data_IF_698230617876
#
_entry.id   IF_698230617876
#
_cell.length_a   1.000
_cell.length_b   1.000
_cell.length_c   1.000
_cell.angle_alpha   90.00
_cell.angle_beta   90.00
_cell.angle_gamma   90.00
#
_symmetry.space_group_name_H-M   'P 1'
#
loop_
_entity.id
_entity.type
_entity.pdbx_description
1 polymer ?
#
# COMPACT_ATOMS: atom_id res chain seq x y z
N UNK A 1 10.14 -0.10 22.42
CA UNK A 1 10.40 0.99 20.66
C UNK A 1 11.49 0.50 20.64
N UNK A 2 12.70 0.43 20.47
CA UNK A 2 14.23 -0.60 19.83
C UNK A 2 13.79 -2.23 19.20
N UNK A 3 12.71 -2.67 20.12
CA UNK A 3 12.68 -4.09 19.41
C UNK A 3 12.15 -4.01 18.22
N UNK A 4 11.15 -2.94 17.63
CA UNK A 4 10.50 -2.18 16.95
C UNK A 4 11.17 -2.78 15.79
N UNK A 5 12.20 -1.49 15.74
CA UNK A 5 13.63 -0.95 14.48
C UNK A 5 14.56 -2.32 14.66
N UNK A 6 14.67 -3.34 15.72
CA UNK A 6 15.75 -3.83 15.51
C UNK A 6 14.74 -4.90 14.66
N UNK A 7 13.34 -5.62 14.93
CA UNK A 7 13.03 -6.48 13.71
C UNK A 7 12.68 -5.76 12.87
N UNK A 8 12.61 -4.91 12.72
CA UNK A 8 12.62 -4.17 10.95
C UNK A 8 13.40 -4.67 10.51
N UNK A 9 14.91 -3.39 11.20
CA UNK A 9 16.43 -3.97 10.38
C UNK A 9 16.34 -5.12 10.21
N UNK A 10 16.38 -6.34 11.21
CA UNK A 10 16.63 -7.64 10.45
C UNK A 10 15.62 -8.33 9.85
N UNK A 11 14.71 -7.83 9.25
CA UNK A 11 14.06 -8.16 8.27
C UNK A 11 14.27 -7.82 7.41
N UNK A 12 14.68 -6.20 6.91
CA UNK A 12 15.57 -5.92 5.97
C UNK A 12 16.96 -6.53 5.68
N UNK A 13 17.75 -7.20 6.47
CA UNK A 13 19.04 -7.63 5.87
C UNK A 13 18.66 -9.49 6.20
N UNK A 14 17.90 -9.66 6.46
CA UNK A 14 17.11 -11.40 6.45
C UNK A 14 16.98 -11.07 4.73
N UNK A 15 15.73 -10.46 4.55
CA UNK A 15 15.27 -10.03 2.70
C UNK A 15 16.41 -10.13 1.88
N UNK A 16 17.31 -9.05 2.41
CA UNK A 16 18.78 -8.82 1.21
C UNK A 16 19.17 -9.61 1.22
N UNK A 17 19.57 -10.71 2.12
CA UNK A 17 20.30 -12.14 1.83
C UNK A 17 19.99 -12.61 1.32
N UNK A 18 18.41 -13.39 1.37
CA UNK A 18 17.68 -13.59 0.87
C UNK A 18 17.38 -13.57 -0.82
N UNK A 19 17.42 -12.24 -1.23
CA UNK A 19 17.24 -12.06 -2.88
C UNK A 19 18.72 -11.59 -3.28
N UNK A 20 19.73 -12.23 -2.49
CA UNK A 20 20.92 -11.92 -2.77
C UNK A 20 21.61 -13.08 -3.41
N UNK A 21 20.87 -14.03 -3.50
CA UNK A 21 21.27 -15.50 -3.98
C UNK A 21 19.86 -15.21 -4.79
N UNK A 22 20.49 -15.99 -5.98
CA UNK A 22 19.30 -15.90 -7.56
C UNK A 22 17.98 -16.63 -7.39
N UNK A 23 17.33 -15.96 -6.61
CA UNK A 23 16.20 -17.15 -5.78
C UNK A 23 15.12 -16.85 -6.70
N UNK A 24 14.59 -17.10 -8.11
CA UNK A 24 13.57 -17.04 -8.74
C UNK A 24 12.42 -18.25 -8.46
N UNK A 25 12.77 -18.32 -7.13
CA UNK A 25 11.69 -19.28 -6.28
C UNK A 25 11.07 -18.68 -5.19
N UNK A 26 11.81 -17.25 -4.38
CA UNK A 26 11.16 -16.30 -3.40
C UNK A 26 9.67 -16.08 -4.11
N UNK A 27 9.74 -15.64 -5.50
CA UNK A 27 8.84 -14.85 -5.40
C UNK A 27 7.39 -15.83 -5.56
N UNK A 28 7.92 -17.15 -6.27
CA UNK A 28 7.21 -18.28 -6.25
C UNK A 28 6.57 -18.39 -5.04
N UNK A 29 7.40 -19.03 -4.11
CA UNK A 29 7.15 -19.08 -2.21
C UNK A 29 6.10 -17.78 -2.00
N UNK A 30 6.17 -16.90 -1.90
CA UNK A 30 5.80 -15.68 -1.60
C UNK A 30 4.58 -15.63 -1.78
N UNK A 31 4.43 -15.67 -3.04
CA UNK A 31 2.74 -15.94 -3.92
C UNK A 31 1.96 -17.47 -3.54
N UNK A 32 2.91 -18.55 -3.32
CA UNK A 32 2.02 -19.54 -2.49
C UNK A 32 1.80 -18.91 -1.31
N UNK A 33 2.50 -18.41 -0.53
CA UNK A 33 1.74 -18.10 1.02
C UNK A 33 0.94 -17.09 1.17
N UNK A 34 1.24 -16.12 0.12
CA UNK A 34 0.13 -14.93 0.25
C UNK A 34 -1.34 -16.27 -0.57
N UNK A 35 -1.47 -16.44 -1.29
CA UNK A 35 -2.22 -17.41 -1.67
C UNK A 35 -3.14 -18.58 -0.71
N UNK A 36 -2.28 -19.30 0.07
CA UNK A 36 -2.76 -19.57 1.08
C UNK A 36 -3.41 -18.90 2.27
N UNK A 37 -2.86 -17.38 2.49
CA UNK A 37 -2.98 -16.29 3.58
C UNK A 37 -4.36 -15.74 3.00
N UNK A 38 -4.33 -15.58 1.94
CA UNK A 38 -6.28 -15.33 1.36
C UNK A 38 -7.04 -16.21 1.65
N UNK A 39 -6.68 -17.28 1.36
CA UNK A 39 -7.52 -18.60 1.62
C UNK A 39 -8.06 -18.70 2.63
N UNK A 40 -6.86 -19.08 4.17
CA UNK A 40 -7.41 -19.05 5.34
C UNK A 40 -7.99 -17.39 5.52
N UNK A 41 -7.54 -16.61 5.62
CA UNK A 41 -8.71 -15.11 5.59
C UNK A 41 -9.72 -14.99 5.21
N UNK A 42 -9.88 -15.91 3.76
CA UNK A 42 -11.42 -15.90 3.12
C UNK A 42 -12.18 -16.80 3.88
N UNK A 43 -11.86 -17.63 4.28
CA UNK A 43 -12.36 -18.82 5.14
C UNK A 43 -12.75 -18.28 6.42
N UNK A 44 -11.93 -17.70 6.73
CA UNK A 44 -11.99 -17.40 8.72
C UNK A 44 -13.19 -16.18 8.59
N UNK A 45 -12.97 -15.00 7.97
CA UNK A 45 -13.85 -13.77 7.10
C UNK A 45 -15.12 -14.43 6.72
N UNK A 46 -15.23 -15.51 6.11
CA UNK A 46 -16.53 -15.97 5.21
C UNK A 46 -17.19 -16.18 6.33
N UNK A 47 -16.56 -17.24 7.12
CA UNK A 47 -17.57 -17.93 8.28
C UNK A 47 -18.03 -17.11 9.24
N UNK A 48 -17.79 -15.75 9.70
CA UNK A 48 -18.04 -14.66 10.66
C UNK A 48 -19.25 -14.14 10.38
N UNK A 49 -20.40 -14.32 10.41
CA UNK A 49 -21.66 -13.78 10.03
C UNK A 49 -21.50 -11.92 10.63
N UNK A 50 -21.39 -12.09 11.56
CA UNK A 50 -20.91 -10.32 12.16
C UNK A 50 -19.74 -9.38 10.76
N UNK A 51 -18.38 -10.16 10.29
CA UNK A 51 -17.67 -9.66 9.36
C UNK A 51 -18.78 -9.12 8.16
N UNK A 52 -19.62 -10.24 7.87
CA UNK A 52 -20.56 -10.21 6.37
C UNK A 52 -21.35 -9.13 6.70
N UNK A 53 -21.77 -8.86 7.60
CA UNK A 53 -22.90 -7.87 7.97
C UNK A 53 -22.46 -6.42 8.22
N UNK A 54 -20.99 -6.35 9.03
CA UNK A 54 -20.33 -4.83 8.92
C UNK A 54 -19.45 -4.66 7.49
N UNK A 55 -19.02 -5.68 6.65
CA UNK A 55 -18.87 -5.60 5.02
C UNK A 55 -19.16 -4.34 4.07
N UNK A 56 -20.60 -4.01 4.12
CA UNK A 56 -21.84 -3.46 3.42
C UNK A 56 -21.14 -1.51 4.07
N UNK A 57 -21.49 -1.66 5.57
CA UNK A 57 -21.29 -0.38 6.10
C UNK A 57 -19.88 -0.11 6.21
N UNK A 58 -18.45 -0.70 6.54
CA UNK A 58 -17.39 -0.70 6.99
C UNK A 58 -17.07 -0.69 5.19
N UNK A 59 -17.51 -1.25 4.42
CA UNK A 59 -17.03 -0.95 3.25
C UNK A 59 -17.35 0.15 2.30
N UNK A 60 -18.46 0.75 2.25
CA UNK A 60 -19.33 1.97 2.08
C UNK A 60 -18.06 3.08 2.72
N UNK A 61 -18.01 3.27 3.54
CA UNK A 61 -17.17 4.34 4.49
C UNK A 61 -15.91 4.56 4.38
N UNK A 62 -15.01 3.05 4.31
CA UNK A 62 -13.96 2.78 3.50
C UNK A 62 -13.63 3.29 2.22
N UNK A 63 -14.94 3.20 1.07
CA UNK A 63 -14.60 3.27 -0.04
C UNK A 63 -14.70 5.07 0.17
N UNK A 64 -16.04 5.54 0.39
CA UNK A 64 -15.31 7.30 0.76
C UNK A 64 -14.66 7.81 0.88
N UNK A 65 -13.84 7.12 2.10
CA UNK A 65 -13.01 7.92 2.38
C UNK A 65 -11.42 8.05 1.64
N UNK A 66 -11.20 6.28 1.16
CA UNK A 66 -10.10 6.29 -0.05
C UNK A 66 -10.75 7.37 -1.32
N UNK A 67 -11.75 7.45 -1.50
CA UNK A 67 -12.43 8.50 -3.14
C UNK A 67 -11.97 9.68 -2.38
N UNK A 68 -11.73 10.17 -1.12
CA UNK A 68 -11.63 11.46 -1.12
C UNK A 68 -10.27 12.07 -0.70
N UNK A 69 -9.64 10.87 -0.16
CA UNK A 69 -8.24 10.59 0.25
C UNK A 69 -7.39 10.85 -1.42
N UNK A 70 -8.18 9.83 -2.22
CA UNK A 70 -7.25 9.97 -3.68
C UNK A 70 -7.45 11.45 -4.40
N UNK A 71 -9.05 11.80 -4.53
CA UNK A 71 -9.35 12.56 -4.61
C UNK A 71 -8.48 13.84 -4.50
N UNK A 72 -8.25 14.54 -2.97
CA UNK A 72 -7.83 15.12 -2.09
C UNK A 72 -6.05 15.35 -2.60
N UNK A 73 -5.18 14.01 -2.75
CA UNK A 73 -4.15 13.82 -3.72
C UNK A 73 -3.96 14.40 -4.90
N UNK A 74 -5.10 13.69 -6.02
CA UNK A 74 -4.79 14.56 -7.23
C UNK A 74 -4.93 15.93 -7.22
N UNK A 75 -5.52 16.64 -6.58
CA UNK A 75 -6.01 18.22 -6.51
C UNK A 75 -4.68 18.39 -5.71
N UNK A 76 -4.10 17.98 -4.96
CA UNK A 76 -2.82 18.44 -4.53
C UNK A 76 -1.72 18.41 -5.08
N UNK A 77 -1.42 17.39 -5.72
CA UNK A 77 -0.19 16.96 -7.11
C UNK A 77 -0.60 18.17 -8.36
N UNK A 78 -2.26 18.28 -8.25
CA UNK A 78 -2.80 19.19 -9.49
C UNK A 78 -2.09 21.09 -9.14
N UNK A 79 -2.26 21.28 -7.80
CA UNK A 79 -2.45 22.33 -7.29
C UNK A 79 -1.05 22.94 -6.99
N UNK A 80 -0.17 21.44 -6.80
CA UNK A 80 1.21 21.79 -7.03
C UNK A 80 1.76 22.13 -8.05
N UNK A 81 1.54 21.60 -9.17
CA UNK A 81 1.52 21.89 -11.09
C UNK A 81 0.83 23.47 -11.13
N UNK A 82 0.22 23.81 -10.69
CA UNK A 82 -0.16 25.17 -11.06
C UNK A 82 0.40 26.27 -10.28
N UNK A 83 0.80 25.75 -9.02
CA UNK A 83 1.48 26.95 -8.52
C UNK A 83 3.22 26.81 -9.17
N UNK A 84 3.76 26.13 -8.85
CA UNK A 84 4.65 25.98 -10.30
C UNK A 84 4.80 26.55 -11.62
N UNK A 85 3.65 26.30 -12.28
CA UNK A 85 3.65 26.76 -13.78
C UNK A 85 3.83 28.41 -13.40
N UNK A 86 2.58 29.16 -12.28
CA UNK A 86 2.34 30.19 -12.05
C UNK A 86 3.99 31.36 -11.58
N UNK A 87 4.87 30.47 -11.03
CA UNK A 87 6.12 31.00 -10.53
C UNK A 87 7.13 30.43 -11.15
N UNK A 88 7.02 30.59 -12.86
CA UNK A 88 7.77 30.35 -13.50
C UNK A 88 7.87 31.49 -14.69
N UNK A 89 7.80 33.08 -13.92
CA UNK A 89 7.92 34.19 -14.77
C UNK A 89 9.65 34.53 -15.36
N UNK A 90 10.13 33.56 -16.11
CA UNK A 90 11.67 33.81 -16.64
C UNK A 90 12.19 32.38 -17.44
N UNK A 91 11.56 32.04 -18.41
CA UNK A 91 12.20 32.49 -19.65
C UNK A 91 11.66 32.70 -21.09
N UNK A 92 11.31 34.18 -21.35
CA UNK A 92 11.55 34.16 -22.74
C UNK A 92 12.68 35.66 -23.04
N UNK A 93 14.01 34.57 -23.53
CA UNK A 93 15.00 35.20 -24.08
C UNK A 93 14.43 35.14 -25.64
N UNK A 94 14.26 36.06 -25.84
CA UNK A 94 14.73 36.68 -27.21
C UNK A 94 14.24 37.68 -27.73
#
# INVERSE_FOLDING_TARGET
>A
MLTIFAVIAGGIIFGRILCNRNLSYLPRIITFIIWALLLLLGLEVGSNPEVIKGIGTLGLTAFLIFLFSVAGSIIASWLLWCIIRRTSPTKKSL
#
